data_IF_978352365559
#
_entry.id   IF_978352365559
#
_cell.length_a   1.000
_cell.length_b   1.000
_cell.length_c   1.000
_cell.angle_alpha   90.00
_cell.angle_beta   90.00
_cell.angle_gamma   90.00
#
_symmetry.space_group_name_H-M   'P 1'
#
loop_
_entity.id
_entity.type
_entity.pdbx_description
1 polymer ?
#
# COMPACT_ATOMS: atom_id res chain seq x y z
N UNK A 1 -5.72 24.88 22.17
CA UNK A 1 -6.26 24.97 21.19
C UNK A 1 -4.93 24.97 19.73
N UNK A 2 -3.25 24.54 20.14
CA UNK A 2 -2.45 24.53 19.49
C UNK A 2 -1.97 23.19 19.96
N UNK A 3 -2.29 22.68 20.64
CA UNK A 3 -1.56 21.05 20.48
C UNK A 3 -2.17 20.03 20.08
N UNK A 4 -3.84 20.11 19.40
CA UNK A 4 -4.50 19.55 19.05
C UNK A 4 -4.57 19.87 17.10
N UNK A 5 -3.88 21.24 16.84
CA UNK A 5 -3.48 21.14 15.74
C UNK A 5 -2.24 20.72 15.54
N UNK A 6 -1.60 20.16 16.39
CA UNK A 6 -0.11 19.63 16.16
C UNK A 6 -0.19 18.09 16.16
N UNK A 7 -1.10 17.78 16.78
CA UNK A 7 -1.57 15.98 17.14
C UNK A 7 -2.07 15.30 15.36
N UNK A 8 -3.10 16.44 14.97
CA UNK A 8 -3.31 15.96 13.67
C UNK A 8 -3.04 16.38 12.61
N UNK A 9 -1.86 17.26 12.58
CA UNK A 9 -0.81 17.18 11.65
C UNK A 9 -0.16 16.32 11.61
N UNK A 10 0.74 15.67 12.82
CA UNK A 10 2.25 14.66 13.00
C UNK A 10 0.82 13.00 12.47
N UNK A 11 -0.13 13.38 12.57
CA UNK A 11 -1.06 12.03 12.16
C UNK A 11 -1.29 11.84 10.78
N UNK A 12 -1.54 12.69 9.89
CA UNK A 12 -1.74 13.20 8.54
C UNK A 12 -0.45 13.01 7.71
N UNK A 13 0.82 13.68 8.52
CA UNK A 13 1.75 13.13 7.88
C UNK A 13 2.35 11.50 7.64
N UNK A 14 2.16 10.93 9.20
CA UNK A 14 2.00 9.50 8.78
C UNK A 14 1.55 8.75 8.10
N UNK A 15 0.21 9.09 8.17
CA UNK A 15 -0.88 8.55 7.44
C UNK A 15 -0.47 8.84 5.82
N UNK A 16 0.26 9.67 5.37
CA UNK A 16 0.37 10.38 4.00
C UNK A 16 2.19 9.36 3.94
N UNK A 17 2.45 8.59 4.49
CA UNK A 17 3.75 8.21 4.25
C UNK A 17 3.65 6.50 3.80
N UNK A 18 2.57 6.23 4.58
CA UNK A 18 2.15 5.02 4.82
C UNK A 18 0.92 4.28 3.94
N UNK A 19 0.50 5.62 2.66
CA UNK A 19 -0.24 5.80 2.03
C UNK A 19 -0.02 4.37 0.84
N UNK A 20 -0.56 3.27 0.59
CA UNK A 20 -0.20 2.41 -0.60
C UNK A 20 -0.62 2.85 -1.89
N UNK A 21 0.30 2.81 -2.90
CA UNK A 21 0.60 3.70 -4.29
C UNK A 21 -0.14 2.60 -5.17
N UNK A 22 -1.35 3.43 -5.56
CA UNK A 22 -2.16 3.08 -6.92
C UNK A 22 -1.20 2.59 -8.45
N UNK A 23 -0.20 3.49 -8.39
CA UNK A 23 0.67 3.64 -9.47
C UNK A 23 1.36 2.18 -9.94
N UNK A 24 1.01 1.10 -8.86
CA UNK A 24 2.16 -0.12 -9.67
C UNK A 24 0.70 -0.80 -10.17
N UNK A 25 -0.08 -1.40 -9.28
CA UNK A 25 -0.92 -1.98 -9.85
C UNK A 25 -1.97 -1.72 -11.29
N UNK A 26 -2.10 0.04 -11.73
CA UNK A 26 -2.57 0.69 -12.35
C UNK A 26 -1.38 0.11 -13.59
N UNK A 27 -0.27 0.49 -13.66
CA UNK A 27 1.27 -0.09 -14.65
C UNK A 27 1.22 -1.15 -14.88
N UNK A 28 0.45 -2.15 -14.12
CA UNK A 28 0.80 -3.90 -14.41
C UNK A 28 -0.47 -4.05 -14.97
N UNK A 29 -1.41 -3.36 -15.24
CA UNK A 29 -2.56 -3.48 -15.28
C UNK A 29 -2.90 -2.48 -17.33
N UNK A 30 -1.74 -1.94 -17.69
CA UNK A 30 -1.32 -1.26 -18.52
C UNK A 30 -0.67 -2.15 -19.53
N UNK A 31 0.27 -2.41 -18.97
CA UNK A 31 1.24 -3.79 -20.09
C UNK A 31 0.47 -5.23 -20.28
N UNK A 32 -0.23 -5.81 -18.82
CA UNK A 32 -0.28 -7.21 -19.49
C UNK A 32 -1.90 -6.56 -19.94
N UNK A 33 -1.90 -5.92 -20.65
CA UNK A 33 -3.72 -5.12 -21.17
C UNK A 33 -2.89 -5.78 -22.48
N UNK A 34 -1.41 -5.49 -23.35
CA UNK A 34 -0.54 -6.16 -24.35
C UNK A 34 -1.27 -7.04 -25.06
N UNK A 35 -0.90 -8.26 -24.06
CA UNK A 35 -1.09 -9.99 -25.02
C UNK A 35 -2.79 -9.73 -25.38
N UNK A 36 -3.45 -9.86 -24.31
CA UNK A 36 -4.98 -10.05 -25.11
C UNK A 36 -5.46 -9.07 -26.00
N UNK A 37 -5.10 -7.82 -26.22
CA UNK A 37 -5.28 -6.84 -27.26
C UNK A 37 -4.69 -7.40 -28.49
N UNK A 38 -3.43 -7.52 -28.51
CA UNK A 38 -2.63 -8.72 -29.78
C UNK A 38 -3.47 -9.68 -30.08
N UNK A 39 -4.05 -10.41 -29.45
CA UNK A 39 -5.01 -11.89 -29.63
C UNK A 39 -6.27 -11.39 -30.24
N UNK A 40 -6.41 -9.91 -29.89
CA UNK A 40 -8.25 -9.96 -30.36
C UNK A 40 -7.80 -8.86 -31.42
N UNK A 41 -6.70 -8.25 -31.94
CA UNK A 41 -6.70 -7.90 -33.20
C UNK A 41 -6.54 -8.80 -33.88
N UNK A 42 -5.25 -9.71 -34.09
CA UNK A 42 -4.72 -10.49 -34.56
C UNK A 42 -5.97 -11.42 -35.10
N UNK A 43 -6.98 -12.10 -34.48
CA UNK A 43 -8.32 -12.32 -34.72
C UNK A 43 -9.65 -11.78 -35.14
N UNK A 44 -9.26 -10.38 -34.78
CA UNK A 44 -10.54 -9.74 -35.67
C UNK A 44 -10.24 -8.61 -37.28
N UNK A 45 -8.70 -8.00 -36.95
CA UNK A 45 -8.48 -7.52 -38.29
C UNK A 45 -7.35 -8.16 -38.94
N UNK A 46 -6.60 -9.17 -39.03
CA UNK A 46 -5.40 -9.98 -39.53
C UNK A 46 -5.58 -11.76 -40.05
N UNK A 47 -6.35 -12.01 -39.52
CA UNK A 47 -7.46 -13.33 -39.71
C UNK A 47 -6.14 -14.88 -40.24
N UNK A 48 -4.91 -13.97 -40.20
CA UNK A 48 -3.29 -15.09 -40.29
C UNK A 48 -3.16 -14.48 -38.69
N UNK A 49 -3.24 -15.34 -38.11
CA UNK A 49 -2.39 -15.68 -36.81
C UNK A 49 -1.44 -16.93 -37.29
N UNK A 50 -0.08 -16.53 -37.28
CA UNK A 50 1.18 -17.59 -37.37
C UNK A 50 1.21 -17.60 -35.59
N UNK A 51 0.84 -19.00 -35.04
CA UNK A 51 1.24 -19.60 -34.18
C UNK A 51 0.52 -18.36 -33.06
N UNK A 52 -1.13 -19.31 -32.99
CA UNK A 52 -1.86 -18.51 -32.03
C UNK A 52 -1.35 -19.04 -30.00
N UNK A 53 -0.98 -19.96 -29.95
CA UNK A 53 -0.51 -20.87 -29.03
C UNK A 53 -0.03 -19.94 -28.20
N UNK A 54 1.29 -18.97 -28.77
CA UNK A 54 2.21 -18.01 -28.06
C UNK A 54 1.32 -17.04 -27.27
N UNK A 55 0.95 -16.62 -28.22
CA UNK A 55 0.03 -15.21 -27.59
C UNK A 55 -1.23 -15.60 -26.31
N UNK A 56 -1.35 -17.09 -26.52
CA UNK A 56 -2.58 -17.62 -25.53
C UNK A 56 -1.54 -17.26 -24.31
N UNK A 57 -0.56 -18.31 -24.31
CA UNK A 57 0.26 -18.31 -23.04
C UNK A 57 0.40 -17.07 -22.57
N UNK A 58 1.45 -16.21 -23.27
CA UNK A 58 1.41 -14.96 -22.89
C UNK A 58 0.36 -13.84 -22.14
N UNK A 59 -1.21 -14.19 -23.09
CA UNK A 59 -2.39 -13.47 -22.20
C UNK A 59 -2.38 -14.32 -20.58
N UNK A 60 -2.18 -15.51 -20.58
CA UNK A 60 -2.60 -16.70 -19.47
C UNK A 60 -1.43 -15.74 -18.38
N UNK A 61 -0.48 -15.54 -18.57
CA UNK A 61 0.66 -15.13 -17.90
C UNK A 61 0.54 -13.77 -17.38
N UNK A 62 -0.06 -13.52 -17.79
CA UNK A 62 -0.41 -11.45 -17.81
C UNK A 62 -1.66 -11.44 -16.91
N UNK A 63 -2.25 -12.55 -17.06
CA UNK A 63 -3.48 -12.57 -16.75
C UNK A 63 -3.26 -12.81 -15.22
N UNK A 64 -2.33 -14.01 -14.53
CA UNK A 64 -1.97 -14.36 -13.60
C UNK A 64 -1.54 -13.01 -12.86
N UNK A 65 -0.53 -12.19 -13.88
CA UNK A 65 -0.01 -11.30 -13.05
C UNK A 65 -0.77 -10.21 -12.58
N UNK A 66 -1.72 -10.14 -13.45
CA UNK A 66 -2.52 -8.92 -12.88
C UNK A 66 -3.49 -9.17 -11.86
N UNK A 67 -4.12 -10.46 -11.40
CA UNK A 67 -4.34 -10.93 -10.20
C UNK A 67 -3.78 -11.00 -8.96
N UNK A 68 -2.21 -11.01 -9.37
CA UNK A 68 -1.36 -11.06 -8.42
C UNK A 68 -1.33 -9.65 -7.73
N UNK A 69 -0.76 -8.71 -8.57
CA UNK A 69 -0.68 -7.15 -8.85
C UNK A 69 -1.82 -6.79 -7.57
N UNK A 70 -3.20 -7.22 -8.03
CA UNK A 70 -4.51 -6.50 -7.79
C UNK A 70 -4.33 -7.30 -6.12
N UNK A 71 -4.45 -8.32 -6.04
CA UNK A 71 -4.19 -9.18 -4.87
C UNK A 71 -3.64 -8.44 -3.89
N UNK A 72 -2.33 -8.14 -4.19
CA UNK A 72 -1.16 -7.51 -3.15
C UNK A 72 -1.51 -6.30 -2.97
N UNK A 73 -2.08 -4.88 -3.80
CA UNK A 73 -2.77 -4.31 -3.52
C UNK A 73 -4.24 -3.94 -2.87
N UNK A 74 -4.62 -4.81 -2.76
CA UNK A 74 -5.71 -5.17 -1.94
C UNK A 74 -5.96 -5.42 -0.55
N UNK A 75 -4.57 -6.30 -0.53
CA UNK A 75 -3.86 -6.82 0.98
C UNK A 75 -3.23 -5.35 1.58
N UNK A 76 -2.49 -4.87 1.11
CA UNK A 76 -1.75 -3.70 1.01
C UNK A 76 -2.91 -2.36 1.69
N UNK A 77 -3.82 -2.21 0.61
CA UNK A 77 -5.10 -1.16 1.27
C UNK A 77 -5.91 -1.85 2.18
N UNK A 78 -6.28 -3.43 2.69
CA UNK A 78 -6.58 -3.58 4.08
C UNK A 78 -5.55 -3.08 5.13
N UNK A 79 -4.21 -3.45 4.75
CA UNK A 79 -3.40 -2.90 6.08
C UNK A 79 -3.35 -1.45 6.08
N UNK A 80 -3.40 -0.88 5.03
CA UNK A 80 -3.10 0.81 5.64
C UNK A 80 -4.76 1.22 6.10
N UNK A 81 -5.86 0.57 6.10
CA UNK A 81 -7.13 1.24 6.35
C UNK A 81 -6.61 0.58 7.92
N UNK A 82 -6.27 0.03 8.50
CA UNK A 82 -5.91 -0.73 10.10
C UNK A 82 -5.22 0.46 9.94
N UNK A 83 -4.16 0.52 10.10
CA UNK A 83 -2.98 2.11 10.27
C UNK A 83 -3.83 3.18 10.19
N UNK A 84 -4.73 4.09 9.33
CA UNK A 84 -5.42 4.74 9.25
C UNK A 84 -6.38 4.97 10.47
N UNK A 85 -6.84 3.70 11.15
CA UNK A 85 -7.56 3.85 12.45
C UNK A 85 -6.38 4.15 13.80
N UNK A 86 -5.36 3.30 13.35
CA UNK A 86 -4.74 3.01 14.87
C UNK A 86 -3.36 4.26 14.66
N UNK A 87 -2.72 4.63 13.47
CA UNK A 87 -1.75 5.85 14.05
C UNK A 87 -2.23 7.05 14.75
N UNK A 88 -3.72 7.27 14.94
CA UNK A 88 -4.27 8.52 15.49
C UNK A 88 -3.96 8.31 16.83
N UNK A 89 -4.71 7.21 17.32
CA UNK A 89 -4.61 6.44 18.82
C UNK A 89 -3.12 6.81 19.35
N UNK A 90 -2.24 6.19 18.56
CA UNK A 90 -0.83 6.17 19.08
C UNK A 90 -0.38 7.43 19.38
N UNK A 91 -0.60 8.13 18.71
CA UNK A 91 -0.38 9.82 18.53
C UNK A 91 -1.11 10.17 19.57
N UNK A 92 -2.27 10.08 19.92
CA UNK A 92 -3.00 10.82 21.11
C UNK A 92 -2.69 10.10 22.17
N UNK A 93 -2.41 8.72 22.43
CA UNK A 93 -1.26 8.47 23.64
C UNK A 93 -0.05 8.78 23.86
N UNK A 94 0.53 9.15 23.02
CA UNK A 94 1.95 9.46 23.28
C UNK A 94 1.91 10.89 23.73
N UNK A 95 1.26 11.15 22.79
CA UNK A 95 0.69 12.72 23.66
C UNK A 95 0.16 13.31 24.96
N UNK A 96 -0.42 12.17 25.27
CA UNK A 96 -0.72 11.90 26.85
C UNK A 96 0.46 11.40 28.23
N UNK A 97 1.26 11.20 27.61
CA UNK A 97 2.52 11.34 28.24
C UNK A 97 3.43 12.35 28.63
N UNK A 98 4.20 12.45 29.47
CA UNK A 98 4.92 13.54 29.42
C UNK A 98 5.84 13.98 28.52
N UNK A 99 6.11 14.91 28.46
CA UNK A 99 6.60 16.23 27.58
C UNK A 99 7.75 15.69 26.65
N UNK A 100 8.74 15.20 27.69
CA UNK A 100 10.08 14.61 27.52
C UNK A 100 10.26 13.24 26.75
N UNK A 101 9.47 12.60 27.15
CA UNK A 101 8.71 11.48 26.60
C UNK A 101 8.49 11.04 24.97
N UNK A 102 7.56 12.30 24.77
CA UNK A 102 6.86 12.59 23.53
C UNK A 102 7.65 12.68 22.58
N UNK A 103 9.26 13.71 22.33
CA UNK A 103 9.78 13.85 21.48
C UNK A 103 10.29 12.61 20.83
N UNK A 104 11.31 11.85 21.77
CA UNK A 104 12.08 10.44 21.71
C UNK A 104 10.87 9.52 20.77
N UNK A 105 9.80 9.30 21.39
CA UNK A 105 9.11 8.35 20.78
C UNK A 105 8.34 8.83 19.73
N UNK A 106 8.27 10.26 19.15
CA UNK A 106 7.65 10.48 17.81
C UNK A 106 9.04 10.25 16.69
N UNK A 107 10.02 10.62 17.15
CA UNK A 107 10.88 10.60 16.38
C UNK A 107 11.52 9.11 16.01
N UNK A 108 11.19 7.88 16.94
CA UNK A 108 11.55 6.86 16.87
C UNK A 108 10.13 6.01 15.97
N UNK A 109 9.09 6.62 16.20
CA UNK A 109 7.64 6.16 15.42
C UNK A 109 7.71 6.54 13.58
N UNK A 110 8.46 7.66 13.42
CA UNK A 110 8.58 8.36 12.22
C UNK A 110 9.22 7.59 11.70
N UNK A 111 10.68 7.10 12.63
CA UNK A 111 11.70 5.88 11.52
C UNK A 111 11.35 5.04 11.63
N UNK A 112 10.10 4.16 12.29
CA UNK A 112 9.56 3.31 11.88
C UNK A 112 8.87 2.79 11.41
N UNK A 113 7.89 4.30 10.50
CA UNK A 113 6.81 4.41 9.34
C UNK A 113 7.88 4.29 7.99
N UNK A 114 9.02 4.92 8.20
CA UNK A 114 10.26 4.83 7.06
C UNK A 114 10.90 3.73 6.97
N UNK A 115 11.16 3.17 7.84
CA UNK A 115 12.32 1.95 7.67
C UNK A 115 11.69 0.91 7.51
N UNK A 116 10.91 0.75 8.53
CA UNK A 116 10.06 -0.80 8.60
C UNK A 116 8.81 -1.26 7.13
N UNK A 117 9.31 -2.60 6.98
CA UNK A 117 7.91 -3.23 6.32
C UNK A 117 6.59 -2.65 6.78
N UNK A 118 5.31 -2.73 5.96
CA UNK A 118 4.25 -1.81 6.70
C UNK A 118 3.27 -2.63 7.81
N UNK A 119 4.14 -4.72 7.12
CA UNK A 119 3.28 -5.83 8.17
C UNK A 119 3.66 -5.44 9.86
N UNK A 120 5.17 -5.05 9.94
CA UNK A 120 6.21 -4.70 10.91
C UNK A 120 5.02 -3.54 11.67
N UNK A 121 5.24 -2.30 10.83
CA UNK A 121 4.56 -1.03 11.51
C UNK A 121 3.35 -1.78 12.53
N UNK A 122 2.16 -2.58 11.97
CA UNK A 122 0.54 -2.23 12.34
C UNK A 122 1.11 -3.47 13.46
N UNK A 123 2.49 -4.26 13.70
CA UNK A 123 2.80 -4.77 15.07
C UNK A 123 3.43 -3.73 15.94
N UNK A 124 4.38 -3.62 15.95
CA UNK A 124 5.05 -2.05 16.94
C UNK A 124 3.98 -0.87 17.20
N UNK A 125 2.76 -0.53 16.59
CA UNK A 125 1.78 0.21 16.90
C UNK A 125 0.76 -0.44 17.81
N UNK A 126 0.43 -1.81 17.40
CA UNK A 126 -0.13 -2.52 18.49
C UNK A 126 0.46 -2.62 19.57
N UNK A 127 2.09 -3.42 20.05
CA UNK A 127 2.75 -3.54 21.25
C UNK A 127 2.76 -2.03 21.76
N UNK A 128 3.20 -0.87 20.85
CA UNK A 128 2.60 0.74 22.11
C UNK A 128 1.33 0.68 22.52
N UNK A 129 0.43 0.43 21.89
CA UNK A 129 -0.68 -0.04 22.68
C UNK A 129 -0.77 -0.44 23.85
N UNK A 130 -0.72 -1.90 23.63
CA UNK A 130 -0.37 -3.13 24.49
C UNK A 130 0.71 -3.01 25.39
N UNK A 131 1.65 -2.51 25.42
CA UNK A 131 2.39 -2.24 26.26
C UNK A 131 2.22 -1.38 28.02
N UNK A 132 0.95 -1.44 28.58
CA UNK A 132 0.03 -1.42 29.20
C UNK A 132 0.13 -2.74 29.98
#
# INVERSE_FOLDING_TARGET
>A
MKEVKDESKISKELIKAVKPRLFLPVWTTVICSGPPLNLLLNRFLFKDAQNPTVAIIMTIIAIIGLFLSWYWYIKEKRYFRKLEEEIPKVVHYLHSMDKSFLDEELIKLTDIVHTMPRKEILRELEDILDGK
#
